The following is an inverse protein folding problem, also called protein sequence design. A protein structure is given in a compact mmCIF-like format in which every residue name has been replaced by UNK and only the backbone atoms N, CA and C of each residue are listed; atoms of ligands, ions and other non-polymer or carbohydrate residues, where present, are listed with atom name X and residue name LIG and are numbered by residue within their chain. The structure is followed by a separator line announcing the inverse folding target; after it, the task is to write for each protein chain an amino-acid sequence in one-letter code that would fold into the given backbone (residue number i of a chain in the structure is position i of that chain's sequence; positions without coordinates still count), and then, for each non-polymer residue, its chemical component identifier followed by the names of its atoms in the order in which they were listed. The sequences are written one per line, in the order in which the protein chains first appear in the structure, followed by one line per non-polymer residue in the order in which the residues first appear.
data_IF_633534069659
#
_entry.id   IF_633534069659
#
_cell.length_a   1.000
_cell.length_b   1.000
_cell.length_c   1.000
_cell.angle_alpha   90.00
_cell.angle_beta   90.00
_cell.angle_gamma   90.00
#
_symmetry.space_group_name_H-M   'P 1'
#
loop_
_entity.id
_entity.type
_entity.pdbx_description
1 polymer ?
#
# COMPACT_ATOMS: atom_id res chain seq x y z
N UNK A 1 1.50 -21.01 14.67
CA UNK A 1 1.72 -20.57 14.22
C UNK A 1 1.83 -21.26 12.90
N UNK A 2 1.64 -20.80 11.41
CA UNK A 2 1.01 -19.63 11.27
C UNK A 2 -0.33 -19.59 10.45
N UNK A 3 -1.88 -19.22 10.59
CA UNK A 3 -2.84 -18.90 10.16
C UNK A 3 -3.30 -17.55 9.63
N UNK A 4 -2.60 -16.80 10.37
CA UNK A 4 -2.20 -15.29 10.29
C UNK A 4 -2.07 -14.36 8.93
N UNK A 5 -1.46 -15.22 8.05
CA UNK A 5 -0.78 -14.87 6.66
C UNK A 5 -2.27 -14.76 5.14
N UNK A 6 -3.27 -15.26 5.81
CA UNK A 6 -4.20 -15.22 5.06
C UNK A 6 -5.42 -13.97 5.10
N UNK A 7 -5.18 -12.94 5.92
CA UNK A 7 -6.21 -12.27 6.30
C UNK A 7 -6.08 -10.33 5.32
N UNK A 8 -4.85 -10.89 4.71
CA UNK A 8 -4.27 -9.31 3.96
C UNK A 8 -4.12 -9.69 2.27
N UNK A 9 -5.43 -9.73 1.85
CA UNK A 9 -5.47 -9.89 0.19
C UNK A 9 -4.99 -8.80 -0.38
N UNK A 10 -4.05 -7.98 -0.82
CA UNK A 10 -3.89 -7.26 -1.65
C UNK A 10 -4.01 -7.63 -3.15
N UNK A 11 -4.29 -6.55 -4.30
CA UNK A 11 -4.62 -6.67 -5.18
C UNK A 11 -3.76 -6.78 -5.69
N UNK A 12 -3.78 -7.27 -7.02
CA UNK A 12 -1.94 -7.50 -8.10
C UNK A 12 -2.79 -7.04 -9.15
N UNK A 13 -1.82 -6.05 -10.01
CA UNK A 13 -1.79 -5.86 -11.82
C UNK A 13 -0.65 -5.73 -12.01
N UNK A 14 -0.49 -6.66 -13.46
CA UNK A 14 0.50 -6.13 -14.00
C UNK A 14 0.52 -4.86 -14.36
N UNK A 15 1.90 -4.08 -14.50
CA UNK A 15 1.99 -2.62 -15.16
C UNK A 15 1.67 -2.41 -16.03
N UNK A 16 1.35 -3.46 -17.50
CA UNK A 16 0.69 -3.33 -18.44
C UNK A 16 -1.17 -2.67 -17.94
N UNK A 17 -1.62 -3.35 -17.21
CA UNK A 17 -2.81 -3.74 -16.72
C UNK A 17 -3.37 -1.69 -16.07
N UNK A 18 -2.16 -2.03 -15.26
CA UNK A 18 -2.64 -0.24 -14.15
C UNK A 18 -2.39 0.36 -15.59
N UNK A 19 -1.58 0.52 -16.62
CA UNK A 19 -1.28 2.09 -17.14
C UNK A 19 -2.84 1.73 -18.35
N UNK A 20 -3.44 1.01 -18.54
CA UNK A 20 -4.52 0.78 -19.72
C UNK A 20 -5.71 1.36 -18.69
N UNK A 21 -5.72 0.74 -17.59
CA UNK A 21 -6.66 1.39 -15.82
C UNK A 21 -6.39 2.56 -15.49
N UNK A 22 -5.47 3.20 -16.01
CA UNK A 22 -4.55 4.09 -14.58
C UNK A 22 -5.80 4.92 -13.76
N UNK A 23 -6.67 5.44 -14.21
CA UNK A 23 -7.69 6.30 -13.56
C UNK A 23 -8.80 5.34 -12.86
N UNK A 24 -9.53 4.36 -13.29
CA UNK A 24 -10.20 3.64 -12.33
C UNK A 24 -9.49 2.86 -11.12
N UNK A 25 -7.90 2.25 -11.18
CA UNK A 25 -7.11 2.23 -10.49
C UNK A 25 -6.87 2.81 -9.39
N UNK A 26 -6.38 4.12 -9.79
CA UNK A 26 -6.51 5.08 -8.74
C UNK A 26 -7.41 5.62 -8.02
N UNK A 27 -8.72 6.28 -8.65
CA UNK A 27 -9.85 6.23 -8.38
C UNK A 27 -10.22 4.99 -6.91
N UNK A 28 -10.23 3.62 -7.17
CA UNK A 28 -10.04 2.88 -6.55
C UNK A 28 -9.24 2.67 -5.14
N UNK A 29 -7.98 3.06 -5.31
CA UNK A 29 -7.18 3.38 -4.00
C UNK A 29 -7.73 4.13 -3.19
N UNK A 30 -8.02 5.45 -4.02
CA UNK A 30 -8.37 7.10 -3.23
C UNK A 30 -9.96 7.18 -1.97
N UNK A 31 -11.06 6.05 -2.84
CA UNK A 31 -12.34 6.02 -2.57
C UNK A 31 -12.52 4.59 -1.02
N UNK A 32 -11.69 3.99 -1.94
CA UNK A 32 -12.01 2.68 -0.81
C UNK A 32 -10.76 2.37 0.19
N UNK A 33 -10.32 2.80 0.31
CA UNK A 33 -8.88 3.07 0.27
C UNK A 33 -8.25 1.52 0.75
N UNK A 34 -7.54 1.05 -0.35
CA UNK A 34 -7.80 -0.54 -0.76
C UNK A 34 -6.03 -0.02 -1.12
N UNK A 35 -5.14 -1.01 -0.30
CA UNK A 35 -3.75 -0.78 -1.25
C UNK A 35 -3.58 -1.69 -2.61
N UNK A 36 -3.07 -1.51 -4.05
CA UNK A 36 -2.64 -1.92 -4.76
C UNK A 36 -1.23 -2.02 -5.33
N UNK A 37 -1.32 -3.52 -5.12
CA UNK A 37 0.29 -4.41 -5.81
C UNK A 37 0.69 -3.64 -7.72
N UNK A 38 1.36 -3.31 -8.18
CA UNK A 38 1.82 -3.31 -9.69
C UNK A 38 3.07 -4.16 -9.87
N UNK A 39 2.85 -5.14 -10.24
CA UNK A 39 3.66 -5.91 -10.75
C UNK A 39 4.69 -5.26 -12.22
N UNK A 40 5.92 -5.04 -12.15
CA UNK A 40 7.03 -4.62 -13.03
C UNK A 40 7.26 -5.06 -13.80
N UNK A 41 7.34 -6.48 -13.70
CA UNK A 41 7.91 -8.09 -14.18
C UNK A 41 9.44 -7.85 -14.06
N UNK A 42 10.16 -6.87 -12.89
CA UNK A 42 11.31 -7.44 -12.16
C UNK A 42 10.75 -7.79 -10.72
N UNK A 43 11.83 -7.56 -9.93
CA UNK A 43 11.90 -7.69 -8.13
C UNK A 43 11.82 -6.51 -7.85
N UNK A 44 10.82 -5.23 -8.60
CA UNK A 44 10.69 -3.92 -7.78
C UNK A 44 9.53 -3.45 -8.35
N UNK A 45 8.33 -4.33 -7.24
CA UNK A 45 7.10 -4.30 -7.51
C UNK A 45 6.62 -3.00 -6.65
N UNK A 46 5.42 -2.38 -7.07
CA UNK A 46 5.15 -0.69 -6.38
C UNK A 46 4.11 -1.16 -5.71
N UNK A 47 3.82 -1.29 -4.54
CA UNK A 47 2.92 -0.64 -3.59
C UNK A 47 1.96 1.14 -3.78
N UNK A 48 0.85 0.96 -4.29
CA UNK A 48 0.53 2.20 -4.34
C UNK A 48 -1.07 2.42 -3.19
N UNK A 49 -1.13 3.31 -2.50
CA UNK A 49 -1.66 3.28 -1.29
C UNK A 49 -2.34 5.08 -1.49
N UNK A 50 -3.55 5.16 -0.80
CA UNK A 50 -4.30 6.50 -1.11
C UNK A 50 -3.10 7.50 0.00
N UNK A 51 -3.40 9.10 -0.50
CA UNK A 51 -2.18 9.95 0.56
C UNK A 51 -2.68 9.99 1.64
N UNK A 52 -4.34 9.80 2.06
CA UNK A 52 -4.78 10.03 3.43
C UNK A 52 -4.38 8.92 4.30
N UNK A 53 -4.61 7.54 3.65
CA UNK A 53 -3.88 6.30 4.25
C UNK A 53 -2.43 6.66 4.94
N UNK A 54 -1.47 6.54 3.62
CA UNK A 54 0.12 7.09 3.52
C UNK A 54 -0.05 8.53 4.97
N UNK A 55 -0.32 9.40 5.51
CA UNK A 55 -0.35 10.29 5.89
C UNK A 55 -0.80 10.05 7.09
N UNK A 56 -1.71 8.84 7.50
CA UNK A 56 -1.98 8.52 8.96
C UNK A 56 -1.43 7.65 9.19
N UNK A 57 -0.66 6.82 8.11
CA UNK A 57 0.69 5.86 8.64
C UNK A 57 2.05 6.40 9.09
N UNK A 58 2.48 7.61 8.32
CA UNK A 58 2.84 8.23 9.26
C UNK A 58 3.13 8.85 10.59
N UNK A 59 2.00 9.65 10.70
CA UNK A 59 1.53 9.89 12.04
C UNK A 59 1.12 8.94 13.16
N UNK A 60 1.28 7.43 12.18
CA UNK A 60 1.59 6.66 13.28
C UNK A 60 2.64 5.91 13.59
N UNK A 61 3.48 5.90 12.82
CA UNK A 61 5.05 5.70 12.70
C UNK A 61 5.67 6.62 13.69
N UNK A 62 5.15 8.21 13.83
CA UNK A 62 5.82 9.06 14.56
C UNK A 62 5.60 9.00 16.25
N UNK A 63 3.89 8.32 16.12
CA UNK A 63 3.71 7.55 17.62
C UNK A 63 4.32 6.91 18.26
N UNK A 64 4.78 5.89 17.75
CA UNK A 64 5.09 4.20 17.83
C UNK A 64 6.80 4.44 18.17
N UNK A 65 7.17 5.56 17.39
CA UNK A 65 8.55 6.11 18.11
C UNK A 65 8.35 7.11 18.67
N UNK A 66 8.00 6.81 20.15
CA UNK A 66 7.82 7.33 21.90
C UNK A 66 9.68 7.48 22.23
N UNK A 67 9.60 8.63 23.01
CA UNK A 67 11.13 8.89 23.38
C UNK A 67 12.28 8.61 23.51
N UNK A 68 12.46 6.63 23.43
CA UNK A 68 13.01 6.04 23.51
C UNK A 68 14.17 5.89 22.19
N UNK A 69 14.66 6.84 21.62
CA UNK A 69 15.63 7.53 20.92
C UNK A 69 16.42 9.00 21.05
N UNK A 70 16.30 9.37 22.58
CA UNK A 70 17.31 10.13 22.83
C UNK A 70 18.42 9.28 24.61
N UNK A 71 19.36 8.43 24.06
CA UNK A 71 19.97 7.48 24.72
C UNK A 71 21.33 7.87 24.02
#
# INVERSE_FOLDING_TARGET
MPFFLSLIYMEKVSYSAFRQRLKPSLDRVRNNHEPLMVDCGNDENIVIISKEEYDNMEETFRRFKGPNNES
#
